data_IF_808750288625
#
_entry.id   IF_808750288625
#
_cell.length_a   1.000
_cell.length_b   1.000
_cell.length_c   1.000
_cell.angle_alpha   90.00
_cell.angle_beta   90.00
_cell.angle_gamma   90.00
#
_symmetry.space_group_name_H-M   'P 1'
#
loop_
_entity.id
_entity.type
_entity.pdbx_description
1 polymer ?
#
# COMPACT_ATOMS: atom_id res chain seq x y z
N UNK A 1 -11.72 -3.77 28.80
CA UNK A 1 -10.84 -3.38 27.56
C UNK A 1 -9.78 -3.59 27.53
N UNK A 2 -9.66 -4.39 26.42
CA UNK A 2 -8.20 -5.09 26.53
C UNK A 2 -7.02 -4.05 25.57
N UNK A 3 -6.19 -2.97 26.03
CA UNK A 3 -5.28 -2.11 25.70
C UNK A 3 -4.42 -2.39 25.38
N UNK A 4 -3.30 -2.41 24.83
CA UNK A 4 -1.97 -2.70 24.62
C UNK A 4 -1.27 -1.35 24.41
N UNK A 5 -0.68 -0.80 25.94
CA UNK A 5 0.41 0.94 25.88
C UNK A 5 1.46 -0.18 25.73
N UNK A 6 2.55 -0.09 24.59
CA UNK A 6 3.77 -0.23 25.05
C UNK A 6 4.71 0.28 24.47
N UNK A 7 6.08 0.58 24.87
CA UNK A 7 7.36 0.56 24.16
C UNK A 7 8.04 -1.12 23.75
N UNK A 8 7.97 -1.33 22.76
CA UNK A 8 8.34 -2.74 22.35
C UNK A 8 9.91 -2.20 21.84
N UNK A 9 10.86 -2.23 22.84
CA UNK A 9 12.38 -1.84 22.80
C UNK A 9 12.88 -3.39 23.07
N UNK A 10 13.66 -3.71 22.14
CA UNK A 10 14.86 -5.12 22.05
C UNK A 10 14.15 -6.23 22.42
N UNK A 11 13.53 -6.67 21.83
CA UNK A 11 13.30 -8.36 21.66
C UNK A 11 13.73 -8.83 20.15
N UNK A 12 14.23 -10.18 20.23
CA UNK A 12 14.70 -10.30 18.88
C UNK A 12 13.65 -10.83 17.74
N UNK A 13 12.94 -11.55 18.71
CA UNK A 13 11.75 -11.95 17.96
C UNK A 13 10.29 -11.86 18.63
N UNK A 14 9.14 -11.47 18.27
CA UNK A 14 7.81 -11.32 18.74
C UNK A 14 6.92 -12.58 17.80
N UNK A 15 6.48 -13.35 18.03
CA UNK A 15 5.78 -14.20 17.65
C UNK A 15 4.12 -14.59 18.38
N UNK A 16 2.87 -14.38 17.89
CA UNK A 16 1.71 -14.45 18.48
C UNK A 16 0.97 -15.67 17.21
N UNK A 17 -0.04 -16.02 17.69
CA UNK A 17 -1.04 -17.28 17.13
C UNK A 17 -2.29 -15.32 17.23
N UNK A 18 -2.57 -15.30 18.00
CA UNK A 18 -3.44 -13.86 17.75
C UNK A 18 -3.36 -12.50 18.39
N UNK A 19 -3.37 -11.70 17.92
CA UNK A 19 -3.20 -9.92 18.24
C UNK A 19 -4.72 -9.95 18.69
N UNK A 20 -5.60 -10.06 19.59
CA UNK A 20 -6.79 -9.34 19.56
C UNK A 20 -7.25 -8.31 20.69
N UNK A 21 -6.88 -7.24 20.39
CA UNK A 21 -6.78 -5.75 21.17
C UNK A 21 -7.95 -4.82 20.31
N UNK A 22 -8.52 -4.35 21.43
CA UNK A 22 -9.17 -3.40 21.05
C UNK A 22 -8.45 -1.59 20.56
N UNK A 23 -7.37 -1.60 21.21
CA UNK A 23 -6.51 -0.56 21.09
C UNK A 23 -5.18 -1.17 20.97
N UNK A 24 -4.14 -0.68 20.57
CA UNK A 24 -2.83 -1.04 20.19
C UNK A 24 -1.85 0.65 20.11
N UNK A 25 -1.36 1.14 20.80
CA UNK A 25 -0.65 1.79 20.93
C UNK A 25 0.86 1.75 21.42
N UNK A 26 1.92 1.89 20.28
CA UNK A 26 2.93 2.05 20.38
C UNK A 26 3.83 3.20 20.01
N UNK A 27 4.77 3.51 20.96
CA UNK A 27 5.70 4.84 20.32
C UNK A 27 6.66 3.87 19.56
N UNK A 28 7.66 3.16 19.61
CA UNK A 28 8.23 2.07 18.76
C UNK A 28 7.99 0.88 18.84
N UNK A 29 8.16 0.32 17.97
CA UNK A 29 8.38 -1.49 17.70
C UNK A 29 9.44 -1.65 16.85
N UNK A 30 10.52 -1.68 17.84
CA UNK A 30 11.83 -2.34 17.30
C UNK A 30 11.96 -3.74 17.52
N UNK A 31 12.03 -4.70 16.60
CA UNK A 31 11.85 -6.37 16.58
C UNK A 31 13.06 -6.58 15.30
N UNK A 32 13.41 -7.50 15.39
CA UNK A 32 14.38 -8.26 14.17
C UNK A 32 13.13 -9.32 13.48
N UNK A 33 11.73 -9.76 13.99
CA UNK A 33 10.94 -10.15 13.78
C UNK A 33 9.64 -9.93 14.30
N UNK A 34 8.67 -9.89 13.56
CA UNK A 34 7.36 -9.65 14.19
C UNK A 34 6.43 -10.45 13.13
N UNK A 35 5.89 -11.35 13.55
CA UNK A 35 5.45 -12.41 13.20
C UNK A 35 3.36 -12.30 14.05
N UNK A 36 2.27 -12.34 13.39
CA UNK A 36 1.28 -12.65 13.51
C UNK A 36 0.86 -13.78 12.74
N UNK A 37 -0.09 -14.39 13.26
CA UNK A 37 -1.15 -15.28 12.57
C UNK A 37 -2.27 -13.89 11.57
N UNK A 38 -2.82 -13.86 13.18
CA UNK A 38 -3.96 -12.66 13.33
C UNK A 38 -3.68 -11.29 13.70
N UNK A 39 -4.15 -10.49 13.49
CA UNK A 39 -3.76 -9.32 14.20
C UNK A 39 -5.24 -8.52 13.88
N UNK A 40 -6.21 -8.70 15.07
CA UNK A 40 -7.25 -7.96 15.20
C UNK A 40 -7.54 -6.39 15.98
N UNK A 41 -7.75 -5.42 15.83
CA UNK A 41 -7.98 -4.15 16.58
C UNK A 41 -8.68 -2.90 16.12
N UNK A 42 -9.18 -2.57 16.73
CA UNK A 42 -9.95 -1.37 16.38
C UNK A 42 -9.47 0.13 15.91
N UNK A 43 -7.92 0.05 17.04
CA UNK A 43 -7.11 0.88 16.74
C UNK A 43 -5.54 0.70 16.89
N UNK A 44 -4.89 0.82 15.39
CA UNK A 44 -3.54 0.11 15.66
C UNK A 44 -3.03 1.39 15.37
N UNK A 45 -2.15 2.38 16.43
CA UNK A 45 -1.09 2.98 16.19
C UNK A 45 0.54 2.95 16.66
N UNK A 46 1.47 3.28 15.75
CA UNK A 46 2.24 3.21 15.91
C UNK A 46 3.33 4.33 16.08
N UNK A 47 4.13 5.28 16.65
CA UNK A 47 5.12 6.19 16.10
C UNK A 47 5.66 5.50 14.57
N UNK A 48 6.76 4.49 15.07
CA UNK A 48 7.71 3.97 14.62
C UNK A 48 7.70 2.56 14.25
N UNK A 49 7.50 1.96 13.34
CA UNK A 49 7.51 0.08 13.06
C UNK A 49 9.15 -0.09 12.34
N UNK A 50 10.62 -0.56 12.76
CA UNK A 50 11.63 -1.01 12.54
C UNK A 50 11.62 -2.41 12.85
N UNK A 51 11.12 -3.56 11.57
CA UNK A 51 12.01 -4.67 11.43
C UNK A 51 12.42 -5.27 10.92
N UNK A 52 13.17 -6.37 10.85
CA UNK A 52 13.52 -6.83 9.80
C UNK A 52 12.34 -7.43 8.46
N UNK A 53 11.38 -8.38 9.35
CA UNK A 53 10.41 -9.07 9.11
C UNK A 53 9.37 -8.66 9.66
N UNK A 54 8.18 -8.06 9.42
CA UNK A 54 7.01 -8.11 9.30
C UNK A 54 5.97 -9.36 8.87
N UNK A 55 5.64 -10.06 9.44
CA UNK A 55 4.62 -11.02 8.59
C UNK A 55 3.24 -11.31 9.47
N UNK A 56 2.14 -11.14 9.00
CA UNK A 56 0.78 -11.83 9.45
C UNK A 56 -0.09 -12.64 8.22
N UNK A 57 -0.92 -13.66 8.81
CA UNK A 57 -1.71 -13.70 7.69
C UNK A 57 -2.82 -12.43 7.46
N UNK A 58 -3.72 -12.03 8.96
CA UNK A 58 -4.52 -11.07 8.54
C UNK A 58 -3.95 -10.03 9.35
N UNK A 59 -4.44 -8.60 8.92
CA UNK A 59 -4.47 -7.23 9.40
C UNK A 59 -5.93 -6.75 9.44
N UNK A 60 -6.41 -7.15 10.24
CA UNK A 60 -7.93 -6.18 10.03
C UNK A 60 -7.98 -4.90 11.39
N UNK A 61 -8.29 -4.06 10.68
CA UNK A 61 -8.21 -2.60 11.52
C UNK A 61 -9.56 -2.16 11.01
N UNK A 62 -9.86 -0.98 11.94
CA UNK A 62 -10.88 0.08 11.94
C UNK A 62 -9.88 1.01 11.51
N UNK A 63 -8.36 1.42 12.17
CA UNK A 63 -7.81 2.72 11.75
C UNK A 63 -6.30 1.86 11.88
N UNK A 64 -5.35 1.61 10.99
CA UNK A 64 -4.53 1.62 10.96
C UNK A 64 -3.56 2.49 10.51
N UNK A 65 -3.09 3.19 11.97
CA UNK A 65 -2.19 4.26 11.46
C UNK A 65 -0.65 4.34 11.78
N UNK A 66 0.15 3.57 11.63
CA UNK A 66 1.60 4.02 12.37
C UNK A 66 2.06 5.25 11.45
N UNK A 67 3.13 6.03 12.03
CA UNK A 67 3.68 6.59 11.40
C UNK A 67 4.50 6.46 9.95
N UNK A 68 5.42 6.05 10.54
CA UNK A 68 6.59 4.80 9.81
C UNK A 68 6.65 3.62 10.20
N UNK A 69 7.05 2.97 8.69
CA UNK A 69 7.23 1.62 8.48
C UNK A 69 8.44 1.32 7.81
N UNK A 70 9.57 1.09 8.62
CA UNK A 70 10.77 0.25 8.14
C UNK A 70 10.71 -1.13 8.19
N UNK A 71 10.45 -1.66 6.57
CA UNK A 71 10.87 -3.29 7.10
C UNK A 71 11.84 -3.91 5.60
N UNK A 72 12.57 -4.89 5.89
CA UNK A 72 13.02 -5.82 5.34
C UNK A 72 11.93 -5.93 3.83
N UNK A 73 10.95 -6.81 5.11
CA UNK A 73 10.04 -7.62 4.21
C UNK A 73 8.72 -7.39 5.04
N UNK A 74 7.79 -6.50 4.66
CA UNK A 74 6.31 -6.66 4.73
C UNK A 74 5.27 -7.97 4.08
N UNK A 75 5.04 -8.23 4.79
CA UNK A 75 3.96 -9.51 4.12
C UNK A 75 2.83 -9.87 4.62
N UNK A 76 1.42 -9.72 4.39
CA UNK A 76 0.33 -10.22 4.51
C UNK A 76 -0.73 -11.13 3.38
N UNK A 77 -1.01 -12.01 4.12
CA UNK A 77 -2.08 -12.74 3.15
C UNK A 77 -3.06 -11.49 2.75
N UNK A 78 -3.93 -10.80 4.26
CA UNK A 78 -4.94 -9.81 3.93
C UNK A 78 -4.55 -8.34 4.57
N UNK A 79 -5.13 -7.74 4.62
CA UNK A 79 -5.07 -5.98 4.80
C UNK A 79 -6.36 -5.76 4.77
N UNK A 80 -7.05 -5.95 5.53
CA UNK A 80 -8.54 -5.07 5.51
C UNK A 80 -7.96 -3.93 6.81
N UNK A 81 -8.64 -2.80 6.29
CA UNK A 81 -8.90 -1.54 7.62
C UNK A 81 -9.56 -0.44 6.64
N UNK A 82 -10.99 0.49 7.60
CA UNK A 82 -11.50 1.46 7.06
C UNK A 82 -10.69 2.56 7.01
N UNK A 83 -9.38 2.95 7.53
CA UNK A 83 -8.60 3.53 7.28
C UNK A 83 -7.19 3.02 7.41
N UNK A 84 -6.45 3.40 6.33
CA UNK A 84 -4.97 3.16 6.83
C UNK A 84 -4.16 4.33 6.07
N UNK A 85 -3.63 4.61 6.95
CA UNK A 85 -2.88 5.80 7.07
C UNK A 85 -1.17 5.54 7.21
N UNK A 86 -0.45 6.20 6.24
CA UNK A 86 0.78 6.30 7.23
C UNK A 86 1.60 7.62 6.55
N UNK A 87 2.84 7.84 7.20
CA UNK A 87 3.50 9.09 6.64
C UNK A 87 4.60 8.29 5.65
N UNK A 88 5.36 7.57 5.91
CA UNK A 88 6.40 6.46 5.65
C UNK A 88 6.08 4.85 5.58
N UNK A 89 6.16 4.51 4.32
CA UNK A 89 6.72 3.00 4.08
C UNK A 89 7.78 2.62 2.95
N UNK A 90 8.73 2.48 3.74
CA UNK A 90 10.11 2.26 3.44
C UNK A 90 10.10 0.14 3.48
N UNK A 91 10.40 -0.57 2.28
CA UNK A 91 10.91 -1.70 2.36
C UNK A 91 11.87 -2.37 0.91
N UNK A 92 12.35 -3.48 1.70
CA UNK A 92 12.58 -3.94 0.11
C UNK A 92 11.75 -4.51 -0.67
N UNK A 93 10.83 -5.87 0.35
CA UNK A 93 9.34 -6.00 0.06
C UNK A 93 8.13 -6.07 0.10
N UNK A 94 7.46 -5.57 -0.32
CA UNK A 94 6.08 -5.30 0.70
C UNK A 94 5.06 -6.51 -0.65
N UNK A 95 5.10 -7.35 0.33
CA UNK A 95 3.63 -8.34 -0.86
C UNK A 95 2.52 -8.31 -0.09
N UNK A 96 1.17 -8.00 -0.55
CA UNK A 96 -0.06 -8.08 -0.39
C UNK A 96 -0.98 -9.98 -0.87
N UNK A 97 -1.73 -10.78 -0.74
CA UNK A 97 -2.71 -11.13 -1.40
C UNK A 97 -3.36 -9.98 -1.98
N UNK A 98 -4.32 -9.59 -0.82
CA UNK A 98 -5.14 -8.54 -0.77
C UNK A 98 -5.12 -7.42 -0.03
N UNK A 99 -5.15 -6.26 -0.49
CA UNK A 99 -5.00 -4.64 0.66
C UNK A 99 -6.81 -4.18 0.42
N UNK A 100 -7.68 -4.21 1.19
CA UNK A 100 -9.27 -3.46 0.90
C UNK A 100 -8.97 -2.31 1.88
N UNK A 101 -9.34 -1.08 1.64
CA UNK A 101 -9.45 -0.33 2.66
C UNK A 101 -10.65 0.79 1.92
N UNK A 102 -11.54 1.57 3.27
CA UNK A 102 -12.32 3.00 2.74
C UNK A 102 -11.46 3.90 2.23
N UNK A 103 -9.96 4.18 3.23
CA UNK A 103 -9.30 5.33 2.73
C UNK A 103 -8.20 4.15 3.27
N UNK A 104 -7.55 4.70 1.66
CA UNK A 104 -5.33 4.52 1.81
C UNK A 104 -5.15 5.85 1.54
N UNK A 105 -3.90 6.09 2.71
CA UNK A 105 -3.46 7.02 2.40
C UNK A 105 -1.74 6.72 3.07
N UNK A 106 -1.05 7.14 2.06
CA UNK A 106 0.32 7.19 2.14
C UNK A 106 0.75 9.00 2.05
N UNK A 107 2.12 8.96 2.64
CA UNK A 107 2.60 10.07 2.09
C UNK A 107 4.25 9.43 0.95
N UNK A 108 4.94 8.64 1.77
CA UNK A 108 5.54 8.00 0.60
C UNK A 108 5.40 6.64 0.96
N UNK A 109 5.82 5.88 -0.26
CA UNK A 109 5.89 4.44 -0.34
C UNK A 109 7.47 4.05 -1.09
N UNK A 110 8.08 3.55 -0.37
CA UNK A 110 9.57 3.17 -1.29
C UNK A 110 9.36 1.69 -0.97
N UNK A 111 9.66 1.21 -1.92
CA UNK A 111 10.40 -0.40 -2.10
C UNK A 111 10.78 -0.95 -3.66
N UNK A 112 11.69 -1.95 -2.86
CA UNK A 112 12.37 -2.41 -4.41
C UNK A 112 11.36 -3.36 -4.62
N UNK A 113 10.62 -3.82 -3.99
CA UNK A 113 9.29 -4.43 -4.81
C UNK A 113 8.27 -4.52 -4.20
N UNK A 114 6.79 -4.28 -4.71
CA UNK A 114 5.91 -3.89 -4.23
C UNK A 114 5.08 -4.97 -5.07
N UNK A 115 4.30 -5.94 -4.48
CA UNK A 115 3.10 -6.76 -5.04
C UNK A 115 2.44 -7.33 -4.39
N UNK A 116 0.86 -7.05 -5.06
CA UNK A 116 -0.37 -7.36 -4.39
C UNK A 116 -1.00 -7.99 -5.58
N UNK A 117 -2.02 -8.71 -5.44
CA UNK A 117 -3.34 -9.20 -5.82
C UNK A 117 -4.16 -8.15 -6.47
N UNK A 118 -4.75 -8.30 -5.07
CA UNK A 118 -6.05 -7.47 -5.08
C UNK A 118 -5.44 -5.80 -4.26
N UNK A 119 -6.01 -4.86 -5.01
CA UNK A 119 -5.91 -3.41 -4.50
C UNK A 119 -7.13 -2.85 -4.33
N UNK A 120 -8.14 -2.84 -3.18
CA UNK A 120 -9.07 -1.99 -3.27
C UNK A 120 -9.50 -0.77 -2.65
N UNK A 121 -10.06 -0.04 -2.85
CA UNK A 121 -10.48 0.90 -1.93
C UNK A 121 -11.20 2.21 -2.68
N UNK A 122 -11.88 2.81 -1.50
CA UNK A 122 -13.21 3.99 -2.11
C UNK A 122 -12.03 5.06 -2.33
N UNK A 123 -10.69 5.25 -1.81
CA UNK A 123 -9.94 6.73 -1.55
C UNK A 123 -8.57 6.27 -1.95
N UNK A 124 -8.06 6.04 -2.83
CA UNK A 124 -6.16 5.84 -2.71
C UNK A 124 -5.69 6.98 -2.63
N UNK A 125 -4.43 7.45 -1.80
CA UNK A 125 -3.89 8.51 -2.23
C UNK A 125 -2.60 8.42 -1.73
N UNK A 126 -2.04 8.65 -2.41
CA UNK A 126 -0.66 9.01 -2.44
C UNK A 126 0.81 10.40 -2.83
N UNK A 127 1.17 10.38 -1.97
CA UNK A 127 2.33 11.45 -2.28
C UNK A 127 3.32 10.98 -3.56
N UNK A 128 4.23 9.91 -3.05
CA UNK A 128 4.91 9.46 -3.71
C UNK A 128 5.05 7.92 -3.46
N UNK A 129 5.04 7.30 -4.95
CA UNK A 129 5.11 5.41 -4.67
C UNK A 129 6.25 5.66 -5.71
N UNK A 130 7.71 5.26 -4.98
CA UNK A 130 8.67 5.26 -5.65
C UNK A 130 9.17 3.53 -5.59
N UNK A 131 9.13 2.72 -6.72
CA UNK A 131 9.19 1.41 -6.78
C UNK A 131 10.16 1.02 -7.38
N UNK A 132 11.48 -0.38 -7.65
CA UNK A 132 11.84 -1.19 -8.83
C UNK A 132 10.84 -1.99 -10.05
N UNK A 133 9.76 -2.23 -8.81
CA UNK A 133 9.05 -2.95 -9.86
C UNK A 133 7.43 -2.72 -8.42
N UNK A 134 6.63 -2.24 -9.47
CA UNK A 134 5.16 -2.61 -9.06
C UNK A 134 4.24 -3.20 -9.53
N UNK A 135 3.87 -4.15 -9.03
CA UNK A 135 3.15 -5.26 -9.36
C UNK A 135 1.81 -5.11 -8.77
N UNK A 136 0.39 -4.98 -9.77
CA UNK A 136 -0.88 -5.47 -9.02
C UNK A 136 -1.77 -6.03 -9.97
N UNK A 137 -2.56 -7.58 -9.48
CA UNK A 137 -3.44 -7.67 -10.39
C UNK A 137 -4.63 -6.65 -10.60
N UNK A 138 -4.89 -6.28 -9.59
CA UNK A 138 -6.12 -5.44 -10.25
C UNK A 138 -6.23 -4.31 -8.90
N UNK A 139 -6.37 -3.50 -9.68
CA UNK A 139 -6.83 -2.18 -8.46
C UNK A 139 -7.82 -1.37 -9.24
N UNK A 140 -8.69 -1.21 -8.04
CA UNK A 140 -10.06 -0.94 -7.95
C UNK A 140 -10.15 0.39 -6.93
N UNK A 141 -10.26 1.00 -7.91
CA UNK A 141 -10.61 2.15 -6.63
C UNK A 141 -11.44 3.95 -7.39
N UNK A 142 -12.68 3.88 -6.70
CA UNK A 142 -13.36 5.36 -6.60
C UNK A 142 -12.68 6.29 -7.24
N UNK A 143 -11.56 6.71 -6.35
CA UNK A 143 -10.60 7.71 -7.14
C UNK A 143 -9.15 7.22 -6.43
N UNK A 144 -8.16 7.46 -7.10
CA UNK A 144 -7.03 7.01 -7.31
C UNK A 144 -6.37 8.90 -7.48
N UNK A 145 -5.45 8.72 -6.39
CA UNK A 145 -4.55 10.06 -6.87
C UNK A 145 -3.27 9.46 -5.98
N UNK A 146 -2.22 10.40 -7.45
CA UNK A 146 -0.98 10.25 -7.06
C UNK A 146 -0.38 11.31 -7.41
N UNK A 147 0.60 12.00 -6.72
CA UNK A 147 1.33 13.02 -6.70
C UNK A 147 2.37 12.27 -7.95
N UNK A 148 3.62 11.47 -7.73
CA UNK A 148 4.38 10.96 -8.21
C UNK A 148 4.22 9.29 -8.30
N UNK A 149 4.99 8.70 -9.42
CA UNK A 149 4.90 7.49 -9.30
C UNK A 149 6.36 7.02 -10.47
N UNK A 150 7.18 6.77 -9.14
CA UNK A 150 8.59 6.38 -10.40
C UNK A 150 8.90 4.74 -9.95
N UNK A 151 8.64 4.43 -10.95
CA UNK A 151 9.13 2.92 -11.41
C UNK A 151 9.85 2.19 -12.05
N UNK A 152 10.68 1.49 -12.09
CA UNK A 152 11.12 0.79 -13.39
C UNK A 152 10.90 -0.12 -14.31
N UNK A 153 9.43 -1.08 -13.29
CA UNK A 153 8.34 -1.79 -13.77
C UNK A 153 7.26 -1.49 -13.09
N UNK A 154 5.60 -0.89 -14.02
CA UNK A 154 4.89 -0.95 -13.51
C UNK A 154 3.84 -2.08 -14.47
N UNK A 155 3.32 -3.26 -13.49
CA UNK A 155 2.67 -4.03 -14.44
C UNK A 155 1.18 -4.12 -13.47
N UNK A 156 0.01 -4.04 -14.23
CA UNK A 156 -1.50 -3.94 -14.20
C UNK A 156 -2.37 -5.55 -14.53
N UNK A 157 -3.05 -5.91 -13.93
CA UNK A 157 -3.81 -6.80 -14.96
C UNK A 157 -5.02 -5.43 -15.24
N UNK A 158 -5.87 -5.46 -14.44
CA UNK A 158 -6.63 -4.18 -14.31
C UNK A 158 -6.61 -3.38 -13.48
N UNK A 159 -7.03 -1.80 -13.93
CA UNK A 159 -6.80 -0.38 -13.50
C UNK A 159 -8.56 0.23 -13.43
N UNK A 160 -9.24 -0.61 -12.66
CA UNK A 160 -10.73 0.49 -12.48
C UNK A 160 -10.59 1.45 -11.70
N UNK A 161 -11.15 2.89 -12.23
CA UNK A 161 -11.34 4.18 -11.25
C UNK A 161 -12.67 4.98 -11.88
N UNK A 162 -13.25 5.27 -11.06
CA UNK A 162 -14.05 6.51 -11.27
C UNK A 162 -13.01 7.98 -11.86
N UNK A 163 -12.56 7.99 -11.06
CA UNK A 163 -11.37 9.04 -11.33
C UNK A 163 -9.97 8.59 -10.74
N UNK A 164 -9.14 9.41 -11.75
CA UNK A 164 -7.86 8.70 -11.98
C UNK A 164 -7.22 9.90 -12.02
N UNK A 165 -5.76 10.60 -10.98
CA UNK A 165 -5.01 11.36 -10.77
C UNK A 165 -3.39 10.78 -10.46
N UNK A 166 -3.11 11.03 -11.57
CA UNK A 166 -1.33 10.88 -11.24
C UNK A 166 -0.63 12.47 -11.95
N UNK A 167 0.31 13.09 -11.13
CA UNK A 167 0.73 14.38 -11.82
C UNK A 167 1.60 14.22 -12.62
N UNK A 168 2.55 13.17 -11.78
CA UNK A 168 4.12 12.11 -12.63
C UNK A 168 3.93 10.87 -12.76
N UNK A 169 3.98 10.44 -13.64
CA UNK A 169 4.55 8.90 -13.74
C UNK A 169 5.94 8.61 -14.53
N UNK A 170 6.64 8.14 -14.30
CA UNK A 170 7.73 7.65 -14.75
C UNK A 170 7.74 6.32 -14.77
N UNK A 171 8.43 5.71 -15.91
CA UNK A 171 8.98 4.19 -15.96
C UNK A 171 9.65 3.60 -16.96
N UNK A 172 10.33 2.74 -16.59
CA UNK A 172 10.77 2.46 -17.96
C UNK A 172 10.46 1.21 -18.72
N UNK A 173 9.04 0.53 -18.11
CA UNK A 173 8.29 -0.10 -18.41
C UNK A 173 6.80 0.35 -18.02
N UNK A 174 5.65 0.05 -18.82
CA UNK A 174 4.46 0.41 -18.18
C UNK A 174 3.54 -0.89 -19.16
N UNK A 175 2.79 -1.38 -18.00
CA UNK A 175 1.75 -2.91 -18.53
C UNK A 175 0.87 -2.60 -17.77
N UNK A 176 -0.55 -2.65 -18.53
CA UNK A 176 -1.77 -2.61 -17.84
C UNK A 176 -2.34 -3.35 -19.24
N UNK A 177 -3.42 -4.76 -18.44
CA UNK A 177 -4.15 -5.13 -19.92
C UNK A 177 -5.39 -4.60 -19.95
N UNK A 178 -6.59 -3.82 -18.73
CA UNK A 178 -7.20 -3.11 -19.43
C UNK A 178 -6.97 -1.87 -18.15
N UNK A 179 -7.65 -0.52 -18.52
CA UNK A 179 -7.66 0.65 -18.16
C UNK A 179 -8.99 1.20 -18.15
N UNK A 180 -9.90 1.14 -17.35
CA UNK A 180 -11.46 1.95 -17.26
C UNK A 180 -11.14 3.11 -16.00
N UNK A 181 -11.22 4.16 -16.80
CA UNK A 181 -11.74 5.54 -15.88
C UNK A 181 -12.76 6.84 -16.41
N UNK A 182 -13.63 6.87 -15.05
CA UNK A 182 -14.62 8.09 -15.99
C UNK A 182 -13.96 8.83 -16.44
N UNK A 183 -12.87 9.50 -15.04
CA UNK A 183 -11.78 10.57 -15.34
C UNK A 183 -10.60 10.62 -15.06
N UNK A 184 -9.75 10.75 -16.34
CA UNK A 184 -8.58 10.34 -16.02
C UNK A 184 -7.82 11.56 -16.30
N UNK A 185 -6.75 11.82 -15.50
CA UNK A 185 -5.94 13.04 -15.30
C UNK A 185 -4.39 12.68 -15.21
N UNK A 186 -3.52 12.82 -15.78
CA UNK A 186 -2.62 12.18 -15.58
C UNK A 186 -1.87 13.73 -16.72
N UNK A 187 -0.45 14.09 -16.02
CA UNK A 187 -0.02 15.83 -16.47
C UNK A 187 1.30 15.14 -17.04
N UNK A 188 2.28 14.24 -16.76
CA UNK A 188 3.22 13.81 -17.62
C UNK A 188 3.33 12.28 -16.75
N UNK A 189 3.29 11.49 -18.32
CA UNK A 189 3.56 9.99 -18.13
C UNK A 189 5.08 10.13 -19.13
N UNK A 190 6.39 9.48 -18.57
CA UNK A 190 7.04 9.45 -19.32
C UNK A 190 7.18 7.60 -19.58
N UNK A 191 7.35 7.22 -20.43
CA UNK A 191 7.87 5.75 -20.52
C UNK A 191 8.17 5.27 -21.37
N UNK A 192 9.59 4.55 -21.55
CA UNK A 192 10.21 3.84 -23.19
C UNK A 192 9.45 2.90 -23.41
N UNK A 193 8.42 1.88 -22.45
CA UNK A 193 7.63 0.76 -23.22
C UNK A 193 6.57 0.89 -22.25
N UNK A 194 5.00 1.30 -23.38
CA UNK A 194 4.03 1.15 -22.76
C UNK A 194 3.10 -0.04 -23.40
N UNK A 195 2.28 -0.83 -22.39
CA UNK A 195 1.89 -1.97 -23.62
C UNK A 195 0.34 -1.49 -22.71
N UNK A 196 -0.18 -1.13 -23.50
CA UNK A 196 -2.09 -1.39 -23.41
C UNK A 196 -2.81 -2.47 -23.77
N UNK A 197 -3.56 -2.79 -23.64
CA UNK A 197 -4.62 -3.38 -24.35
C UNK A 197 -5.54 -2.33 -24.56
N UNK A 198 -6.29 -2.06 -26.10
CA UNK A 198 -7.23 -1.00 -26.49
C UNK A 198 -8.32 -0.63 -25.90
N UNK A 199 -8.38 -0.80 -24.53
CA UNK A 199 -9.67 -0.85 -23.87
C UNK A 199 -9.26 0.42 -22.65
N UNK A 200 -8.51 1.67 -23.11
CA UNK A 200 -8.32 3.01 -22.49
C UNK A 200 -9.62 3.64 -22.50
N UNK A 201 -10.79 3.24 -22.20
CA UNK A 201 -12.08 3.92 -21.75
C UNK A 201 -12.00 5.57 -21.37
N UNK A 202 -11.52 6.28 -21.75
CA UNK A 202 -10.99 7.57 -21.21
C UNK A 202 -12.25 8.39 -21.52
N UNK A 203 -12.84 8.89 -21.00
CA UNK A 203 -14.28 9.79 -21.55
C UNK A 203 -13.81 11.36 -21.26
N UNK A 204 -12.34 11.94 -20.72
CA UNK A 204 -11.91 13.16 -20.84
C UNK A 204 -10.24 13.11 -20.49
N UNK A 205 -9.50 13.38 -21.80
CA UNK A 205 -8.14 13.30 -21.76
C UNK A 205 -7.35 14.59 -21.82
N UNK A 206 -6.96 15.05 -20.63
CA UNK A 206 -5.45 15.93 -21.47
C UNK A 206 -4.47 15.57 -21.56
N UNK A 207 -4.12 15.13 -22.57
CA UNK A 207 -2.54 14.82 -22.31
C UNK A 207 -1.71 16.13 -22.94
N UNK A 208 -0.90 16.36 -22.20
CA UNK A 208 0.05 17.53 -22.89
C UNK A 208 1.36 17.18 -23.42
#
# INVERSE_FOLDING_TARGET
TRVFSARVTDSRVFNASDIDLRVIRASDIDLRVFSASDIDSRVFNASDIDSRVISASDINSRVFSPSDIDSRVISASDIDSRVFSASDVDSRVFSASDIDSRVFSASDTDSRVFSASDIDSRVFSASDIDSRVFNASDIDSRVFSASDIDSRVISASDIDSRVFSASDTDSRVFSASDIDSRVFSASDIDSRVISASDKIRVFSARVT
#
